data_IF_637339989415
#
_entry.id   IF_637339989415
#
_cell.length_a   1.000
_cell.length_b   1.000
_cell.length_c   1.000
_cell.angle_alpha   90.00
_cell.angle_beta   90.00
_cell.angle_gamma   90.00
#
_symmetry.space_group_name_H-M   'P 1'
#
loop_
_entity.id
_entity.type
_entity.pdbx_description
1 polymer ?
#
# COMPACT_ATOMS: atom_id res chain seq x y z
N UNK A 1 10.73 -14.27 14.51
CA UNK A 1 11.85 -13.68 14.76
C UNK A 1 12.86 -12.57 13.98
N UNK A 2 13.65 -11.91 14.17
CA UNK A 2 13.93 -10.48 12.75
C UNK A 2 14.49 -11.19 12.10
N UNK A 3 14.75 -12.33 11.83
CA UNK A 3 15.44 -12.83 11.14
C UNK A 3 14.35 -13.64 10.04
N UNK A 4 12.92 -13.79 10.85
CA UNK A 4 11.80 -14.28 9.52
C UNK A 4 11.01 -13.41 8.75
N UNK A 5 11.09 -11.56 9.22
CA UNK A 5 10.67 -10.61 8.84
C UNK A 5 11.73 -10.22 7.88
N UNK A 6 13.22 -10.65 8.02
CA UNK A 6 14.22 -10.19 6.94
C UNK A 6 13.85 -11.30 5.90
N UNK A 7 13.63 -12.73 6.07
CA UNK A 7 14.04 -13.10 4.59
C UNK A 7 12.54 -12.93 3.97
N UNK A 8 11.46 -12.77 4.97
CA UNK A 8 10.03 -12.19 4.38
C UNK A 8 10.19 -11.36 3.34
N UNK A 9 10.90 -10.10 3.76
CA UNK A 9 10.94 -8.91 2.91
C UNK A 9 11.62 -9.26 1.60
N UNK A 10 12.65 -10.11 1.87
CA UNK A 10 13.71 -10.31 0.88
C UNK A 10 13.09 -11.29 -0.59
N UNK A 11 12.48 -12.30 0.24
CA UNK A 11 11.74 -12.81 -0.44
C UNK A 11 10.44 -12.21 -1.42
N UNK A 12 10.00 -11.68 -0.98
CA UNK A 12 9.20 -10.29 -1.27
C UNK A 12 9.94 -9.64 -2.60
N UNK A 13 11.01 -8.75 -2.44
CA UNK A 13 12.08 -8.19 -3.13
C UNK A 13 12.20 -9.03 -4.23
N UNK A 14 12.84 -10.27 -3.94
CA UNK A 14 13.21 -11.01 -4.78
C UNK A 14 12.09 -11.66 -6.05
N UNK A 15 10.51 -11.91 -5.61
CA UNK A 15 9.67 -11.92 -6.24
C UNK A 15 9.14 -10.84 -7.26
N UNK A 16 9.50 -9.63 -6.74
CA UNK A 16 9.20 -8.10 -7.18
C UNK A 16 9.79 -7.78 -8.72
N UNK A 17 11.18 -8.58 -8.12
CA UNK A 17 12.60 -8.24 -9.09
C UNK A 17 12.23 -9.20 -9.92
N UNK A 18 11.64 -11.09 -10.08
CA UNK A 18 11.36 -11.73 -11.05
C UNK A 18 9.99 -11.27 -11.75
N UNK A 19 9.22 -10.96 -10.76
CA UNK A 19 8.18 -10.19 -11.70
C UNK A 19 7.99 -9.13 -12.80
N UNK A 20 9.14 -8.13 -12.48
CA UNK A 20 9.71 -7.17 -13.22
C UNK A 20 10.05 -7.67 -14.19
N UNK A 21 10.91 -9.31 -14.27
CA UNK A 21 11.67 -9.42 -15.76
C UNK A 21 10.50 -9.81 -16.05
N UNK A 22 9.36 -11.03 -15.72
CA UNK A 22 8.53 -11.64 -16.52
C UNK A 22 7.59 -9.94 -17.49
N UNK A 23 7.37 -9.17 -16.79
CA UNK A 23 6.45 -7.49 -16.92
C UNK A 23 7.54 -7.07 -18.34
N UNK A 24 8.78 -6.66 -18.08
CA UNK A 24 9.43 -6.53 -19.05
C UNK A 24 9.54 -7.40 -20.37
N UNK A 25 9.86 -8.50 -20.39
CA UNK A 25 9.55 -10.02 -21.88
C UNK A 25 8.04 -9.70 -22.27
N UNK A 26 6.98 -9.77 -21.42
CA UNK A 26 5.52 -10.40 -21.62
C UNK A 26 4.50 -8.90 -21.95
N UNK A 27 5.55 -7.37 -21.48
CA UNK A 27 4.25 -6.42 -21.76
C UNK A 27 4.34 -5.51 -22.68
N UNK A 28 4.67 -5.55 -23.85
CA UNK A 28 5.26 -4.63 -25.06
C UNK A 28 4.81 -3.13 -24.84
N UNK A 29 3.66 -2.70 -24.21
CA UNK A 29 3.52 -1.60 -23.79
C UNK A 29 4.33 -0.55 -23.15
N UNK A 30 5.13 0.24 -23.49
CA UNK A 30 6.04 1.02 -22.62
C UNK A 30 5.18 1.95 -21.27
N UNK A 31 4.05 2.47 -21.11
CA UNK A 31 3.35 2.92 -20.35
C UNK A 31 3.34 2.11 -19.26
N UNK A 32 2.53 0.82 -19.75
CA UNK A 32 1.77 -0.03 -18.49
C UNK A 32 3.19 -0.96 -18.31
N UNK A 33 4.47 -1.11 -18.77
CA UNK A 33 5.41 -1.64 -17.93
C UNK A 33 6.01 -0.75 -16.84
N UNK A 34 6.31 0.55 -17.44
CA UNK A 34 6.41 1.81 -17.04
C UNK A 34 5.59 1.76 -15.28
N UNK A 35 4.06 2.06 -15.28
CA UNK A 35 3.44 1.58 -14.21
C UNK A 35 3.10 0.34 -13.71
N UNK A 36 3.31 -0.96 -13.74
CA UNK A 36 3.83 -1.73 -13.61
C UNK A 36 5.26 -1.87 -12.30
N UNK A 37 5.90 -1.21 -13.19
CA UNK A 37 7.46 -1.13 -12.26
C UNK A 37 7.34 0.03 -10.76
N UNK A 38 6.80 1.01 -11.07
CA UNK A 38 5.89 1.93 -10.65
C UNK A 38 5.14 1.08 -9.34
N UNK A 39 4.61 0.40 -9.43
CA UNK A 39 3.88 -0.54 -8.40
C UNK A 39 4.48 -1.57 -7.50
N UNK A 40 5.63 -1.89 -8.46
CA UNK A 40 6.12 -3.05 -7.83
C UNK A 40 7.48 -2.73 -7.02
N UNK A 41 7.60 -1.25 -6.91
CA UNK A 41 9.36 -0.49 -6.56
C UNK A 41 8.86 -0.46 -4.98
N UNK A 42 7.58 -0.39 -4.19
CA UNK A 42 7.03 -0.51 -3.11
C UNK A 42 7.49 -2.05 -2.34
N UNK A 43 8.28 -3.11 -3.09
CA UNK A 43 8.69 -4.30 -2.45
C UNK A 43 10.14 -4.09 -2.55
N UNK A 44 10.95 -3.25 -3.14
CA UNK A 44 12.13 -3.14 -3.10
C UNK A 44 13.16 -2.35 -2.38
N UNK A 45 12.40 -1.40 -2.19
CA UNK A 45 12.64 -0.36 -0.98
C UNK A 45 12.70 -0.47 0.27
N UNK A 46 13.91 -0.23 0.90
CA UNK A 46 14.01 -0.46 2.59
C UNK A 46 13.01 0.59 3.60
N UNK A 47 12.40 1.33 3.22
CA UNK A 47 11.80 2.25 3.48
C UNK A 47 10.57 3.05 2.70
N UNK A 48 9.10 2.97 3.47
CA UNK A 48 7.81 3.78 2.76
C UNK A 48 7.21 4.73 3.61
N UNK A 49 7.16 6.07 3.81
CA UNK A 49 5.91 6.27 4.55
C UNK A 49 4.65 6.39 3.19
N UNK A 50 3.43 6.28 3.82
CA UNK A 50 1.90 5.83 2.91
C UNK A 50 1.86 7.04 1.53
N UNK A 51 2.86 8.28 2.05
CA UNK A 51 2.71 9.46 1.17
C UNK A 51 3.88 9.08 -0.30
N UNK A 52 4.66 7.96 0.45
CA UNK A 52 5.81 7.27 -0.67
C UNK A 52 4.96 6.62 -1.60
N UNK A 53 3.83 6.24 -1.54
CA UNK A 53 3.07 4.97 -2.44
C UNK A 53 2.31 6.17 -3.81
N UNK A 54 2.48 7.48 -3.97
CA UNK A 54 2.51 8.32 -5.14
C UNK A 54 3.23 7.69 -6.30
N UNK A 55 3.92 6.38 -6.17
CA UNK A 55 4.51 5.97 -7.03
C UNK A 55 3.71 5.26 -7.87
N UNK A 56 2.52 4.26 -6.95
CA UNK A 56 1.69 3.63 -7.87
C UNK A 56 0.54 4.10 -8.27
N UNK A 57 1.06 5.88 -8.49
CA UNK A 57 -0.46 6.06 -9.46
C UNK A 57 -0.76 6.13 -10.51
N UNK A 58 0.80 5.83 -11.40
CA UNK A 58 0.23 6.05 -12.43
C UNK A 58 0.23 4.11 -13.26
N UNK A 59 -0.03 3.33 -12.40
CA UNK A 59 -1.02 2.12 -12.05
C UNK A 59 -2.07 2.09 -11.97
N UNK A 60 -2.29 2.50 -10.79
CA UNK A 60 -3.95 3.28 -10.37
C UNK A 60 -4.67 3.72 -11.63
N UNK A 61 -4.17 4.70 -12.46
CA UNK A 61 -4.54 5.78 -13.47
C UNK A 61 -4.48 4.63 -14.81
N UNK A 62 -3.44 3.64 -15.00
CA UNK A 62 -3.18 3.04 -16.20
C UNK A 62 -4.47 1.69 -16.22
N UNK A 63 -4.76 1.12 -14.68
CA UNK A 63 -5.90 0.14 -14.49
C UNK A 63 -7.52 0.29 -14.84
N UNK A 64 -7.86 2.10 -13.92
CA UNK A 64 -8.84 2.93 -13.67
C UNK A 64 -9.25 3.03 -15.29
N UNK A 65 -8.18 3.27 -16.37
CA UNK A 65 -8.67 3.76 -17.68
C UNK A 65 -8.53 2.40 -18.88
N UNK A 66 -8.06 1.79 -18.56
CA UNK A 66 -7.35 0.42 -19.40
C UNK A 66 -8.26 -1.30 -19.07
N UNK A 67 -8.94 -1.35 -17.90
CA UNK A 67 -9.30 -2.38 -17.24
C UNK A 67 -10.69 -2.86 -17.82
N UNK A 68 -10.86 -4.06 -18.63
CA UNK A 68 -12.40 -3.71 -18.89
C UNK A 68 -13.15 -4.47 -17.81
N UNK A 69 -14.62 -4.60 -17.92
CA UNK A 69 -15.37 -4.63 -17.08
C UNK A 69 -15.23 -5.88 -15.57
N UNK A 70 -15.06 -7.12 -16.64
CA UNK A 70 -14.75 -8.08 -15.71
C UNK A 70 -13.26 -7.74 -14.44
N UNK A 71 -12.53 -6.92 -14.77
CA UNK A 71 -11.11 -6.86 -13.98
C UNK A 71 -11.46 -5.56 -13.34
N UNK A 72 -12.16 -4.78 -13.59
CA UNK A 72 -12.46 -3.67 -13.04
C UNK A 72 -12.39 -3.48 -11.56
N UNK A 73 -13.46 -4.66 -10.88
CA UNK A 73 -13.86 -4.60 -9.69
C UNK A 73 -12.47 -4.70 -8.98
N UNK A 74 -11.73 -5.59 -8.72
CA UNK A 74 -10.95 -5.75 -8.98
C UNK A 74 -9.00 -4.84 -8.76
N UNK A 75 -9.27 -4.15 -9.81
CA UNK A 75 -8.42 -2.79 -10.02
C UNK A 75 -9.14 -1.87 -9.14
N UNK A 76 -10.41 -1.63 -8.68
CA UNK A 76 -10.64 -0.64 -8.13
C UNK A 76 -10.63 -0.88 -6.40
N UNK A 77 -10.34 -2.39 -6.29
CA UNK A 77 -10.36 -2.52 -5.12
C UNK A 77 -8.46 -3.16 -4.36
N UNK A 78 -7.56 -2.97 -6.09
CA UNK A 78 -6.22 -2.66 -5.85
C UNK A 78 -5.78 -1.23 -5.28
N UNK A 79 -6.58 -0.72 -6.09
CA UNK A 79 -6.32 1.15 -5.74
C UNK A 79 -6.88 1.75 -4.52
N UNK A 80 -8.10 0.73 -3.64
CA UNK A 80 -8.71 1.31 -2.82
C UNK A 80 -7.12 0.85 -1.58
N UNK A 81 -6.97 -0.84 -1.97
CA UNK A 81 -5.66 -1.20 -0.90
C UNK A 81 -4.53 -0.23 -0.80
N UNK A 82 -4.24 -0.23 -2.17
CA UNK A 82 -3.11 0.86 -2.09
C UNK A 82 -3.23 2.06 -1.56
N UNK A 83 -3.95 2.80 -2.03
CA UNK A 83 -4.18 4.51 -1.26
C UNK A 83 -4.79 5.04 -0.22
N UNK A 84 -5.48 3.96 0.51
CA UNK A 84 -5.91 4.25 1.95
C UNK A 84 -4.64 4.06 2.89
N UNK A 85 -4.72 5.14 3.68
CA UNK A 85 -3.67 5.02 5.22
C UNK A 85 -3.93 4.26 5.96
N UNK A 86 -3.75 2.70 5.73
CA UNK A 86 -4.22 1.80 6.57
C UNK A 86 -3.61 2.08 8.24
N UNK A 87 -1.94 2.42 7.56
CA UNK A 87 -1.41 2.17 9.33
C UNK A 87 -1.15 3.47 9.92
N UNK A 88 -1.60 4.93 8.86
CA UNK A 88 -2.35 6.04 9.58
C UNK A 88 -4.03 5.86 10.92
N UNK A 89 -4.52 4.36 10.35
CA UNK A 89 -5.68 4.67 11.10
C UNK A 89 -5.04 4.21 12.70
N UNK A 90 -4.04 3.83 12.80
CA UNK A 90 -3.43 3.37 13.94
C UNK A 90 -2.42 4.13 14.25
N UNK A 91 -1.95 5.04 13.71
CA UNK A 91 -1.21 6.02 13.95
C UNK A 91 -2.03 7.25 15.01
N UNK A 92 -3.43 7.81 13.97
CA UNK A 92 -4.27 9.06 14.03
C UNK A 92 -5.58 8.21 14.26
N UNK A 93 -6.20 8.16 14.90
CA UNK A 93 -7.69 7.57 15.56
C UNK A 93 -8.54 8.79 15.06
N UNK A 94 -8.23 9.64 15.29
CA UNK A 94 -8.77 10.50 15.06
C UNK A 94 -9.22 11.13 13.87
N UNK A 95 -8.16 10.65 13.02
CA UNK A 95 -7.99 11.31 11.29
C UNK A 95 -8.64 9.88 10.78
N UNK A 96 -9.67 9.23 11.33
CA UNK A 96 -10.42 8.03 10.92
C UNK A 96 -11.47 8.58 9.62
N UNK A 97 -12.04 9.48 9.61
CA UNK A 97 -13.08 10.10 8.94
C UNK A 97 -12.23 10.57 7.54
N UNK A 98 -11.55 11.28 7.73
CA UNK A 98 -10.61 12.29 6.54
C UNK A 98 -10.10 11.02 5.77
N UNK A 99 -9.79 9.43 6.23
CA UNK A 99 -9.23 8.57 5.65
C UNK A 99 -10.12 8.10 5.07
N UNK A 100 -11.05 7.81 5.49
CA UNK A 100 -12.30 7.38 4.72
C UNK A 100 -12.79 8.15 3.61
N UNK A 101 -12.95 9.06 4.25
CA UNK A 101 -13.44 10.41 2.66
C UNK A 101 -12.42 10.29 1.81
N UNK A 102 -11.25 10.56 2.17
CA UNK A 102 -10.22 10.64 0.84
C UNK A 102 -10.20 9.27 0.00
N UNK A 103 -10.71 7.65 0.84
CA UNK A 103 -10.72 6.68 -0.26
C UNK A 103 -11.98 6.66 -0.50
N UNK A 104 -13.09 7.27 -0.39
CA UNK A 104 -14.43 7.00 -1.06
C UNK A 104 -13.98 8.35 -2.26
N UNK A 105 -13.51 9.40 -1.66
CA UNK A 105 -13.01 10.53 -3.01
C UNK A 105 -11.98 9.71 -4.21
N UNK A 106 -11.57 8.68 -3.89
CA UNK A 106 -10.30 7.89 -4.54
C UNK A 106 -11.19 6.76 -5.64
N UNK A 107 -11.96 6.32 -4.24
CA UNK A 107 -13.17 5.11 -5.41
C UNK A 107 -14.14 5.91 -6.52
N UNK A 108 -14.83 7.03 -6.55
CA UNK A 108 -15.17 8.05 -6.95
C UNK A 108 -14.63 8.54 -8.29
N UNK A 109 -13.49 8.85 -8.16
CA UNK A 109 -12.19 9.13 -8.86
C UNK A 109 -11.90 8.02 -10.15
N UNK A 110 -11.89 7.02 -9.19
CA UNK A 110 -11.37 5.83 -10.32
C UNK A 110 -12.82 5.45 -11.09
N UNK A 111 -14.16 5.27 -10.29
CA UNK A 111 -15.30 5.24 -11.52
C UNK A 111 -15.19 6.62 -12.28
N UNK A 112 -14.99 7.47 -12.25
CA UNK A 112 -15.02 8.47 -13.07
C UNK A 112 -14.03 8.26 -14.36
N UNK A 113 -12.92 7.59 -13.99
CA UNK A 113 -12.15 7.68 -15.31
C UNK A 113 -12.04 6.70 -16.23
N UNK A 114 -13.22 5.49 -15.91
CA UNK A 114 -13.27 4.51 -17.09
C UNK A 114 -14.58 4.37 -17.45
N UNK A 115 -14.89 2.96 -17.88
CA UNK A 115 -16.29 2.81 -18.09
C UNK A 115 -17.30 3.28 -17.11
N UNK A 116 -18.61 3.14 -17.58
CA UNK A 116 -19.85 3.47 -16.49
C UNK A 116 -19.75 2.56 -15.54
N UNK A 117 -20.11 2.62 -14.24
CA UNK A 117 -20.33 1.83 -13.13
C UNK A 117 -21.16 0.61 -13.39
N UNK A 118 -20.46 -0.65 -13.16
CA UNK A 118 -21.15 -1.65 -13.47
C UNK A 118 -21.84 -2.32 -11.95
N UNK A 119 -22.77 -2.69 -11.98
CA UNK A 119 -22.88 -3.52 -10.77
C UNK A 119 -21.69 -4.64 -10.25
N UNK A 120 -20.70 -4.71 -11.01
CA UNK A 120 -20.12 -5.86 -10.28
C UNK A 120 -18.78 -4.74 -9.28
N UNK A 121 -18.83 -3.46 -9.70
CA UNK A 121 -18.15 -2.65 -8.56
C UNK A 121 -18.32 -2.54 -6.87
N UNK A 122 -19.95 -2.51 -6.96
CA UNK A 122 -20.81 -2.31 -5.49
C UNK A 122 -20.11 -4.15 -4.48
N UNK A 123 -19.84 -5.17 -5.20
CA UNK A 123 -18.69 -6.06 -3.98
C UNK A 123 -17.41 -5.61 -3.27
N UNK A 124 -16.75 -5.36 -4.63
CA UNK A 124 -15.54 -4.55 -4.04
C UNK A 124 -15.24 -3.35 -3.08
N UNK A 125 -16.41 -2.39 -3.60
CA UNK A 125 -16.45 -1.30 -2.39
C UNK A 125 -17.16 -2.24 -1.35
N UNK A 126 -18.31 -2.74 -1.30
CA UNK A 126 -18.56 -3.07 -0.39
C UNK A 126 -17.41 -4.06 1.07
N UNK A 127 -16.76 -4.67 0.47
CA UNK A 127 -15.25 -5.94 0.81
C UNK A 127 -14.39 -4.86 1.48
N UNK A 128 -13.67 -3.60 0.62
CA UNK A 128 -13.23 -2.72 1.09
C UNK A 128 -14.06 -1.36 2.64
N UNK A 129 -14.86 -1.44 2.18
CA UNK A 129 -15.43 -0.49 3.40
C UNK A 129 -15.73 -1.62 4.79
N UNK A 130 -15.98 -2.72 4.37
CA UNK A 130 -15.78 -4.09 5.63
C UNK A 130 -14.55 -3.76 6.14
N UNK A 131 -13.29 -4.22 4.98
CA UNK A 131 -11.65 -3.73 5.83
C UNK A 131 -11.61 -3.14 6.37
N UNK A 132 -12.16 -1.57 5.63
CA UNK A 132 -12.30 -0.63 6.77
C UNK A 132 -12.26 -0.42 8.40
N UNK A 133 -13.54 -0.78 8.44
CA UNK A 133 -14.09 -0.99 9.54
C UNK A 133 -13.47 -2.15 11.03
N UNK A 134 -13.13 -3.52 9.79
CA UNK A 134 -12.79 -4.30 10.47
C UNK A 134 -10.54 -3.50 11.00
N UNK A 135 -10.10 -2.87 10.08
CA UNK A 135 -8.45 -2.11 10.53
C UNK A 135 -9.35 -0.68 11.55
N UNK A 136 -10.02 -0.18 11.10
CA UNK A 136 -10.38 0.60 12.10
C UNK A 136 -10.67 0.34 13.57
N UNK A 137 -11.27 -0.81 14.20
CA UNK A 137 -11.50 -1.57 15.56
C UNK A 137 -10.57 -1.89 15.74
N UNK A 138 -9.48 -2.48 14.74
CA UNK A 138 -7.95 -2.76 14.93
C UNK A 138 -7.11 -2.03 15.46
N UNK A 139 -7.15 -1.07 14.58
CA UNK A 139 -6.14 0.47 15.27
C UNK A 139 -6.62 1.06 16.22
N UNK A 140 -8.08 1.09 16.45
CA UNK A 140 -8.44 1.60 18.18
C UNK A 140 -8.04 0.74 19.63
N UNK A 141 -7.98 -0.59 18.68
CA UNK A 141 -7.33 -1.25 19.80
C UNK A 141 -6.14 -1.58 20.35
N UNK A 142 -5.61 -1.27 19.18
CA UNK A 142 -4.08 -0.94 19.13
C UNK A 142 -3.12 0.12 18.04
N UNK A 143 -2.87 1.31 18.96
CA UNK A 143 -2.66 2.57 18.65
C UNK A 143 -0.82 2.37 18.24
N UNK A 144 -0.71 2.88 17.25
CA UNK A 144 0.54 2.81 16.75
C UNK A 144 1.39 4.33 17.20
N UNK A 145 2.53 4.49 18.41
CA UNK A 145 2.78 5.73 18.45
C UNK A 145 3.18 6.48 17.63
N UNK A 146 2.96 7.66 17.22
CA UNK A 146 3.38 8.67 16.53
C UNK A 146 4.42 9.31 16.83
N UNK A 147 5.73 9.96 16.36
CA UNK A 147 6.60 11.02 16.28
C UNK A 147 6.44 12.13 16.04
N UNK A 148 6.70 13.12 16.80
CA UNK A 148 7.16 13.74 18.37
C UNK A 148 6.20 13.13 19.24
N UNK A 149 5.15 13.08 18.98
CA UNK A 149 4.09 13.26 20.42
C UNK A 149 4.08 12.29 20.97
N UNK A 150 4.46 10.80 20.86
CA UNK A 150 4.44 10.20 22.07
C UNK A 150 6.05 10.23 22.61
N UNK A 151 6.66 10.64 22.23
CA UNK A 151 7.93 11.33 22.96
C UNK A 151 7.92 11.89 24.33
N UNK A 152 7.91 11.06 25.38
CA UNK A 152 7.85 11.35 26.46
C UNK A 152 9.18 12.34 26.64
N UNK A 153 9.84 12.30 28.29
CA UNK A 153 10.64 13.10 28.96
C UNK A 153 11.85 12.62 28.33
N UNK A 154 12.38 12.86 27.06
CA UNK A 154 13.42 11.61 26.76
C UNK A 154 14.72 12.73 27.03
N UNK A 155 16.03 12.22 27.28
CA UNK A 155 17.14 12.12 27.56
C UNK A 155 18.27 11.73 27.31
N UNK A 156 18.90 12.29 25.79
CA UNK A 156 19.82 12.11 25.43
C UNK A 156 21.44 12.74 26.03
N UNK A 157 22.48 11.53 26.16
CA UNK A 157 23.80 11.46 26.87
C UNK A 157 24.27 12.95 25.79
N UNK A 158 24.83 14.10 25.93
CA UNK A 158 25.29 14.86 25.42
C UNK A 158 26.81 14.60 24.48
N UNK A 159 26.94 13.21 25.03
CA UNK A 159 28.56 12.55 24.61
C UNK A 159 27.83 11.76 23.21
N UNK A 160 26.57 10.96 22.79
CA UNK A 160 26.31 10.23 22.53
C UNK A 160 26.32 10.98 20.74
N UNK A 161 26.20 9.71 20.25
CA UNK A 161 26.35 9.92 18.11
C UNK A 161 24.72 10.59 17.91
N UNK A 162 24.30 11.02 16.75
CA UNK A 162 23.11 11.54 16.16
C UNK A 162 22.39 10.33 16.28
N UNK A 163 22.83 9.31 15.62
CA UNK A 163 22.24 7.90 14.75
C UNK A 163 21.97 7.10 16.48
N UNK A 164 23.00 7.20 17.28
CA UNK A 164 22.63 6.61 18.75
C UNK A 164 21.54 7.26 19.01
N UNK A 165 21.45 8.12 19.61
CA UNK A 165 20.13 9.57 20.17
C UNK A 165 18.99 9.41 19.67
N UNK A 166 18.71 8.79 18.14
CA UNK A 166 17.82 8.56 17.46
C UNK A 166 17.21 7.42 17.39
N UNK A 167 18.05 6.61 17.39
CA UNK A 167 17.64 4.90 17.50
C UNK A 167 17.16 5.04 19.10
N UNK A 168 17.91 5.72 19.86
CA UNK A 168 17.06 5.27 21.40
C UNK A 168 15.66 5.82 21.76
N UNK A 169 15.50 7.00 20.97
CA UNK A 169 14.03 7.85 20.12
C UNK A 169 13.62 6.94 19.94
N UNK A 170 13.78 6.14 18.85
CA UNK A 170 12.61 5.35 18.11
C UNK A 170 12.52 4.33 19.22
N UNK A 171 13.33 3.72 19.80
CA UNK A 171 13.03 2.54 21.30
C UNK A 171 12.25 3.06 22.08
N UNK A 172 12.33 4.00 22.57
CA UNK A 172 11.86 5.28 23.33
C UNK A 172 9.88 5.04 23.26
N UNK A 173 9.90 6.17 21.74
CA UNK A 173 8.74 6.13 21.92
C UNK A 173 8.25 4.24 21.46
N UNK A 174 8.69 3.29 21.24
CA UNK A 174 7.96 2.18 21.29
C UNK A 174 7.62 1.92 19.41
N UNK A 175 8.36 2.86 18.67
CA UNK A 175 8.06 2.78 16.66
C UNK A 175 9.18 1.40 16.87
N UNK A 176 9.76 0.83 17.25
CA UNK A 176 10.29 -0.36 16.96
C UNK A 176 9.95 -1.40 17.39
N UNK A 177 8.65 -1.51 18.42
CA UNK A 177 7.81 -2.36 19.06
C UNK A 177 6.90 -3.40 17.97
N UNK A 178 6.94 -4.71 18.00
CA UNK A 178 6.40 -5.32 17.28
C UNK A 178 4.66 -5.72 17.39
N UNK A 179 4.26 -5.63 16.31
CA UNK A 179 2.77 -5.50 16.65
C UNK A 179 2.17 -6.08 15.06
N UNK A 180 1.70 -7.49 15.61
CA UNK A 180 1.02 -8.44 13.92
C UNK A 180 0.05 -7.30 13.52
N UNK A 181 -0.83 -6.83 14.38
CA UNK A 181 -1.63 -5.65 13.62
C UNK A 181 -1.11 -4.77 12.52
N UNK A 182 0.23 -3.93 13.11
CA UNK A 182 1.01 -3.17 12.12
C UNK A 182 1.30 -3.29 11.33
N UNK A 183 1.91 -4.61 11.50
CA UNK A 183 2.59 -5.55 9.86
C UNK A 183 0.85 -5.95 9.25
N UNK A 184 -0.07 -6.32 9.39
CA UNK A 184 -1.24 -6.64 9.13
C UNK A 184 -1.66 -5.02 8.15
N UNK A 185 -1.57 -4.29 8.80
CA UNK A 185 -1.66 -2.82 8.06
C UNK A 185 -1.03 -2.23 7.10
N UNK A 186 0.37 -2.71 7.34
CA UNK A 186 1.16 -2.47 6.30
C UNK A 186 1.40 -3.05 5.49
N UNK A 187 0.62 -4.41 5.62
CA UNK A 187 0.80 -5.21 4.29
C UNK A 187 -0.12 -5.15 3.53
N UNK A 188 -1.44 -3.98 3.50
CA UNK A 188 -2.54 -4.12 2.85
C UNK A 188 -1.94 -2.97 1.06
N UNK A 189 -1.25 -1.94 1.31
CA UNK A 189 -0.86 -1.11 0.68
C UNK A 189 0.13 -2.12 -0.35
N UNK A 190 0.64 -3.00 0.57
CA UNK A 190 2.02 -3.70 -0.60
C UNK A 190 1.23 -4.55 -1.31
N UNK A 191 -0.06 -5.36 -0.34
CA UNK A 191 -0.93 -6.19 -1.53
C UNK A 191 -2.06 -5.68 -3.05
N UNK A 192 -2.11 -3.94 -1.99
CA UNK A 192 -2.47 -3.44 -3.69
C UNK A 192 -1.46 -3.17 -4.50
N UNK A 193 -0.85 -2.85 -4.21
CA UNK A 193 0.54 -2.44 -5.20
C UNK A 193 0.80 -4.05 -6.46
N UNK A 194 0.88 -5.46 -5.66
CA UNK A 194 0.98 -6.41 -6.05
C UNK A 194 -0.30 -6.72 -7.33
N UNK A 195 -1.65 -6.06 -6.90
CA UNK A 195 -2.32 -6.61 -7.44
C UNK A 195 -2.37 -5.56 -8.85
N UNK A 196 -2.37 -4.34 -8.97
CA UNK A 196 -2.02 -3.58 -9.72
C UNK A 196 -1.44 -4.28 -10.52
N UNK A 197 0.21 -4.34 -10.27
CA UNK A 197 1.43 -4.88 -11.54
C UNK A 197 0.74 -6.18 -12.03
N UNK A 198 -0.15 -7.03 -11.29
CA UNK A 198 -0.59 -8.30 -11.46
C UNK A 198 -2.06 -7.86 -12.65
N UNK A 199 -2.78 -6.94 -12.69
CA UNK A 199 -4.10 -6.45 -13.39
C UNK A 199 -3.15 -5.97 -14.69
N UNK A 200 -1.86 -5.13 -14.67
CA UNK A 200 -1.38 -4.67 -15.86
C UNK A 200 -1.01 -5.77 -16.62
N UNK A 201 0.25 -6.59 -15.54
CA UNK A 201 0.29 -8.06 -16.76
C UNK A 201 -0.61 -8.51 -17.07
N UNK A 202 -1.79 -9.18 -16.76
CA UNK A 202 -2.85 -9.97 -16.95
C UNK A 202 -3.40 -9.25 -18.66
N UNK A 203 -3.85 -7.80 -18.27
CA UNK A 203 -4.39 -7.21 -19.23
C UNK A 203 -3.63 -7.11 -20.54
N UNK A 204 -2.33 -6.74 -20.40
CA UNK A 204 -1.38 -6.95 -21.79
C UNK A 204 -1.30 -7.48 -22.37
N UNK A 205 -1.21 -8.96 -21.77
CA UNK A 205 -0.96 -10.12 -22.29
C UNK A 205 -1.90 -10.63 -22.94
N UNK A 206 -3.30 -10.12 -22.51
CA UNK A 206 -4.82 -10.51 -23.68
C UNK A 206 -4.46 -9.68 -24.94
N UNK A 207 -3.69 -8.77 -25.06
CA UNK A 207 -3.68 -8.09 -26.63
C UNK A 207 -2.89 -8.94 -27.26
N UNK A 208 -1.95 -9.80 -26.93
CA UNK A 208 -1.06 -10.30 -27.86
C UNK A 208 -1.33 -11.57 -28.34
N UNK A 209 -2.69 -11.79 -27.73
CA UNK A 209 -3.34 -13.66 -28.10
C UNK A 209 -4.77 -13.13 -29.36
N UNK A 210 -5.17 -11.72 -29.31
CA UNK A 210 -6.40 -11.42 -30.30
C UNK A 210 -5.77 -10.73 -31.31
#
# INVERSE_FOLDING_TARGET
GIAGAGYVALACALAAVAFSVVIWRRVPDRFARFAAFSALLPFVTTFFHEHDLLVAYPAVIWCALRTGSAMRAVALAATLLAGIDWLGMAQRPAGIAQIVLLGVAAAAAFCALGEPPSNQLAPAIAAIALLMVAAAAAAHAHPLPVWPDALRRFHASPEASAATVWLEEQRANGLLARSPVWAALRALPLLGCGLLAYLIYRRSADYRTA
#
